data_IF_630655609314
#
_entry.id   IF_630655609314
#
_cell.length_a   1.000
_cell.length_b   1.000
_cell.length_c   1.000
_cell.angle_alpha   90.00
_cell.angle_beta   90.00
_cell.angle_gamma   90.00
#
_symmetry.space_group_name_H-M   'P 1'
#
loop_
_entity.id
_entity.type
_entity.pdbx_description
1 polymer ?
#
# COMPACT_ATOMS: atom_id res chain seq x y z
N UNK A 1 -5.62 -25.22 14.01
CA UNK A 1 -5.49 -24.09 13.89
C UNK A 1 -6.86 -23.40 13.86
N UNK A 2 -7.63 -22.72 14.44
CA UNK A 2 -8.60 -21.57 13.70
C UNK A 2 -8.11 -20.57 12.68
N UNK A 3 -9.20 -20.67 11.52
CA UNK A 3 -8.46 -19.32 10.36
C UNK A 3 -9.21 -17.94 11.30
N UNK A 4 -7.91 -17.45 12.21
CA UNK A 4 -8.38 -16.40 12.38
C UNK A 4 -7.45 -15.74 12.38
N UNK A 5 -7.03 -14.59 11.95
CA UNK A 5 -5.73 -13.39 12.01
C UNK A 5 -6.10 -12.52 12.42
N UNK A 6 -5.36 -11.55 13.21
CA UNK A 6 -5.73 -10.55 13.55
C UNK A 6 -5.72 -9.29 12.29
N UNK A 7 -7.24 -8.62 12.24
CA UNK A 7 -6.97 -7.74 10.58
C UNK A 7 -6.86 -6.24 10.89
N UNK A 8 -6.67 -6.03 11.97
CA UNK A 8 -6.52 -4.50 12.95
C UNK A 8 -5.28 -3.90 11.91
N UNK A 9 -3.95 -4.66 11.47
CA UNK A 9 -3.09 -3.93 11.19
C UNK A 9 -2.62 -5.16 10.07
N UNK A 10 -2.02 -5.07 8.50
CA UNK A 10 -1.48 -6.13 7.78
C UNK A 10 -0.60 -4.86 6.95
N UNK A 11 0.62 -5.32 6.66
CA UNK A 11 1.78 -4.97 5.69
C UNK A 11 1.01 -5.49 4.13
N UNK A 12 1.98 -4.06 3.53
CA UNK A 12 1.39 -4.28 2.13
C UNK A 12 1.06 -5.40 1.32
N UNK A 13 2.20 -6.33 2.10
CA UNK A 13 2.49 -7.72 1.43
C UNK A 13 1.47 -8.83 1.64
N UNK A 14 0.84 -8.66 3.03
CA UNK A 14 -0.41 -9.58 3.49
C UNK A 14 -1.58 -8.51 2.64
N UNK A 15 -1.62 -7.66 2.30
CA UNK A 15 -2.89 -6.86 1.69
C UNK A 15 -2.86 -7.09 0.06
N UNK A 16 -1.75 -7.99 -0.39
CA UNK A 16 -1.94 -8.35 -1.74
C UNK A 16 -2.95 -9.03 -2.43
N UNK A 17 -4.23 -8.55 -3.29
CA UNK A 17 -4.86 -9.54 -3.83
C UNK A 17 -6.59 -8.85 -2.66
N UNK A 18 -6.27 -8.24 -1.52
CA UNK A 18 -7.54 -8.09 -0.67
C UNK A 18 -8.10 -6.66 -1.94
N UNK A 19 -9.44 -6.57 -1.26
CA UNK A 19 -10.24 -5.34 -1.66
C UNK A 19 -10.60 -5.08 -0.15
N UNK A 20 -10.54 -3.78 0.15
CA UNK A 20 -10.78 -2.69 1.25
C UNK A 20 -11.78 -1.64 1.10
N UNK A 21 -12.46 -1.70 1.74
CA UNK A 21 -13.62 -0.63 1.42
C UNK A 21 -13.42 0.55 2.65
N UNK A 22 -13.11 0.32 3.76
CA UNK A 22 -11.92 1.15 4.55
C UNK A 22 -10.64 0.83 5.05
N UNK A 23 -9.51 1.89 4.94
CA UNK A 23 -8.18 1.60 5.58
C UNK A 23 -7.59 2.93 5.72
N UNK A 24 -6.81 2.70 6.58
CA UNK A 24 -5.88 3.77 7.10
C UNK A 24 -4.49 3.22 6.89
N UNK A 25 -3.45 3.98 6.16
CA UNK A 25 -2.29 3.75 5.60
C UNK A 25 -1.15 4.70 5.70
N UNK A 26 -0.09 4.02 6.43
CA UNK A 26 1.40 5.16 6.86
C UNK A 26 1.95 5.36 5.29
N UNK A 27 2.03 6.35 4.46
CA UNK A 27 2.56 6.40 3.60
C UNK A 27 4.09 7.07 3.98
N UNK A 28 4.49 7.32 5.35
CA UNK A 28 6.05 8.07 5.67
C UNK A 28 7.00 7.04 5.79
N UNK A 29 5.95 5.63 6.75
CA UNK A 29 7.35 4.89 6.91
C UNK A 29 7.61 3.53 5.22
N UNK A 30 6.84 3.92 4.56
CA UNK A 30 6.78 3.38 3.30
C UNK A 30 7.98 3.27 2.15
N UNK A 31 8.62 2.24 2.03
CA UNK A 31 10.29 1.95 2.19
C UNK A 31 10.47 2.30 0.13
N UNK A 32 9.40 2.01 -0.35
CA UNK A 32 8.79 1.64 -1.99
C UNK A 32 7.83 2.23 -2.31
N UNK A 33 8.22 2.83 -3.60
CA UNK A 33 7.04 3.00 -4.80
C UNK A 33 5.85 1.65 -4.41
N UNK A 34 6.63 0.74 -4.72
CA UNK A 34 5.36 -0.32 -5.14
C UNK A 34 5.15 -0.73 -4.18
N UNK A 35 5.33 -0.70 -2.64
CA UNK A 35 4.41 -0.92 -1.50
C UNK A 35 3.39 0.35 -1.34
N UNK A 36 3.62 1.22 -1.95
CA UNK A 36 2.82 2.52 -1.61
C UNK A 36 1.66 1.99 -2.70
N UNK A 37 2.11 1.89 -4.00
CA UNK A 37 0.82 1.39 -4.98
C UNK A 37 0.00 0.03 -4.44
N UNK A 38 0.65 -1.03 -4.08
CA UNK A 38 -0.08 -1.97 -3.35
C UNK A 38 -0.96 -1.47 -2.31
N UNK A 39 -0.49 -0.63 -1.51
CA UNK A 39 -0.97 -0.24 -0.33
C UNK A 39 -2.82 0.60 -0.77
N UNK A 40 -2.44 1.51 -1.70
CA UNK A 40 -3.26 2.44 -2.35
C UNK A 40 -4.36 2.07 -3.06
N UNK A 41 -4.13 0.74 -3.62
CA UNK A 41 -4.55 -0.02 -5.04
C UNK A 41 -5.34 -1.14 -4.54
N UNK A 42 -5.06 -1.21 -2.70
CA UNK A 42 -6.61 -2.06 -2.17
C UNK A 42 -7.64 -1.23 -1.96
N UNK A 43 -7.83 0.12 -1.91
CA UNK A 43 -8.80 0.62 -0.86
C UNK A 43 -9.61 0.81 -2.23
N UNK A 44 -11.17 0.45 -2.40
CA UNK A 44 -12.01 1.16 -3.61
C UNK A 44 -12.54 2.35 -3.58
N UNK A 45 -12.16 2.97 -2.67
CA UNK A 45 -12.81 4.64 -3.09
C UNK A 45 -11.95 5.69 -2.18
N UNK A 46 -11.65 7.01 -2.32
CA UNK A 46 -10.89 7.75 -1.82
C UNK A 46 -11.38 8.34 -0.31
N UNK A 47 -13.20 8.22 -0.39
CA UNK A 47 -13.48 8.75 1.07
C UNK A 47 -13.44 7.30 2.10
N UNK A 48 -12.84 6.24 1.88
CA UNK A 48 -12.42 5.17 2.43
C UNK A 48 -10.99 5.11 2.80
N UNK A 49 -10.23 5.64 1.96
CA UNK A 49 -8.83 6.43 2.33
C UNK A 49 -8.71 7.24 3.53
N UNK A 50 -7.88 6.93 4.55
CA UNK A 50 -7.04 7.69 4.97
C UNK A 50 -5.55 7.69 5.18
N UNK A 51 -4.70 8.74 5.11
CA UNK A 51 -3.79 8.72 5.35
C UNK A 51 -2.91 9.44 6.98
N UNK A 52 -2.38 8.27 7.58
CA UNK A 52 -2.43 8.07 9.00
C UNK A 52 -1.40 9.64 9.76
N UNK A 53 -0.62 10.07 9.02
CA UNK A 53 0.26 10.94 8.94
C UNK A 53 0.71 11.94 7.94
N UNK A 54 1.12 13.44 7.80
CA UNK A 54 2.13 13.78 6.80
C UNK A 54 3.06 13.05 6.07
N UNK A 55 3.63 13.02 5.15
CA UNK A 55 4.45 12.34 4.38
C UNK A 55 5.07 13.02 2.81
N UNK A 56 6.42 12.70 2.79
CA UNK A 56 6.85 13.61 1.60
C UNK A 56 6.76 12.98 0.26
N UNK A 57 6.35 13.88 -0.53
CA UNK A 57 5.66 13.78 -1.74
C UNK A 57 6.70 12.58 -2.87
N UNK A 58 8.03 12.72 -2.76
CA UNK A 58 8.72 11.62 -2.76
C UNK A 58 8.71 10.35 -2.82
N UNK A 59 7.97 9.80 -2.13
CA UNK A 59 7.46 8.64 -1.42
C UNK A 59 6.26 8.03 -2.79
N UNK A 60 5.62 9.05 -3.50
CA UNK A 60 4.75 8.67 -4.17
C UNK A 60 5.28 8.99 -5.55
N UNK A 61 5.94 10.34 -5.78
CA UNK A 61 6.39 10.19 -7.43
C UNK A 61 7.81 10.15 -7.54
N UNK A 62 7.69 8.83 -7.10
CA UNK A 62 9.42 8.38 -7.35
C UNK A 62 8.94 7.11 -9.02
N UNK A 63 10.19 6.98 -9.08
CA UNK A 63 10.62 5.82 -10.02
C UNK A 63 10.80 4.28 -9.62
N UNK A 64 9.70 3.60 -10.40
CA UNK A 64 9.23 1.81 -10.10
C UNK A 64 11.17 1.60 -10.55
N UNK A 65 11.10 0.39 -9.72
CA UNK A 65 12.48 -0.26 -9.47
C UNK A 65 13.13 -0.43 -10.93
N UNK A 66 14.36 -0.35 -10.99
CA UNK A 66 14.85 -0.57 -12.34
C UNK A 66 14.62 -1.86 -12.85
N UNK A 67 14.64 -2.99 -11.83
CA UNK A 67 13.85 -4.27 -12.15
C UNK A 67 12.97 -4.26 -12.75
N UNK A 68 11.67 -3.65 -12.31
CA UNK A 68 10.38 -3.55 -12.72
C UNK A 68 10.24 -2.93 -14.08
N UNK A 69 11.00 -2.25 -14.18
CA UNK A 69 11.23 -1.15 -15.59
C UNK A 69 11.58 -2.41 -16.81
N UNK A 70 12.97 -3.03 -16.59
CA UNK A 70 12.89 -3.87 -17.48
C UNK A 70 12.23 -4.84 -17.82
N UNK A 71 11.08 -5.88 -17.26
CA UNK A 71 10.31 -6.48 -16.79
C UNK A 71 9.11 -5.77 -17.55
N UNK A 72 9.09 -4.77 -17.62
CA UNK A 72 7.50 -3.91 -18.49
C UNK A 72 7.79 -3.11 -19.92
N UNK A 73 9.53 -3.61 -20.38
CA UNK A 73 9.67 -3.27 -21.54
C UNK A 73 9.50 -4.31 -22.66
#
# INVERSE_FOLDING_TARGET
QLPLIPAYAFTSHNAQGRSLDVCCIDLASCPTIQSAYVMLSRVRSLNGLCILRPFSLDRIQNHISQELREELK
#
